data_IF_266792429520
#
_entry.id   IF_266792429520
#
_cell.length_a   1.000
_cell.length_b   1.000
_cell.length_c   1.000
_cell.angle_alpha   90.00
_cell.angle_beta   90.00
_cell.angle_gamma   90.00
#
_symmetry.space_group_name_H-M   'P 1'
#
loop_
_entity.id
_entity.type
_entity.pdbx_description
1 polymer ?
#
# COMPACT_ATOMS: atom_id res chain seq x y z
N UNK A 1 8.06 12.38 -0.38
CA UNK A 1 7.05 12.71 -1.47
C UNK A 1 7.72 12.47 -2.80
N UNK A 2 6.66 12.37 -3.77
CA UNK A 2 7.19 11.88 -5.04
C UNK A 2 6.70 13.04 -5.84
N UNK A 3 7.88 13.72 -6.79
CA UNK A 3 7.79 14.95 -7.15
C UNK A 3 6.49 15.06 -8.03
N UNK A 4 5.84 14.61 -8.47
CA UNK A 4 4.73 14.60 -9.44
C UNK A 4 3.43 14.46 -8.80
N UNK A 5 3.12 13.09 -8.32
CA UNK A 5 2.11 12.65 -7.62
C UNK A 5 1.88 12.39 -6.44
N UNK A 6 1.25 12.13 -4.98
CA UNK A 6 1.05 11.65 -3.96
C UNK A 6 1.01 9.47 -4.18
N UNK A 7 1.89 8.88 -3.03
CA UNK A 7 0.98 7.99 -3.63
C UNK A 7 -0.30 7.81 -3.57
N UNK A 8 -1.10 8.35 -2.82
CA UNK A 8 -2.52 8.29 -2.62
C UNK A 8 -3.54 8.48 -3.70
N UNK A 9 -2.79 9.21 -4.35
CA UNK A 9 -3.43 9.65 -5.64
C UNK A 9 -3.49 8.85 -6.62
N UNK A 10 -2.12 8.49 -6.77
CA UNK A 10 -1.71 7.03 -7.73
C UNK A 10 -2.66 5.58 -7.39
N UNK A 11 -2.82 4.94 -5.97
CA UNK A 11 -3.89 4.39 -5.64
C UNK A 11 -5.05 4.81 -6.04
N UNK A 12 -5.41 5.99 -5.88
CA UNK A 12 -6.76 5.98 -6.80
C UNK A 12 -7.38 5.77 -7.78
N UNK A 13 -6.38 6.29 -8.99
CA UNK A 13 -6.28 6.11 -10.42
C UNK A 13 -6.46 5.01 -10.54
N UNK A 14 -5.44 4.34 -10.10
CA UNK A 14 -5.11 2.67 -10.31
C UNK A 14 -6.21 1.65 -10.29
N UNK A 15 -7.09 2.31 -8.72
CA UNK A 15 -8.17 1.40 -8.29
C UNK A 15 -9.62 2.01 -9.32
N UNK A 16 -9.58 3.38 -9.46
CA UNK A 16 -10.45 3.78 -10.40
C UNK A 16 -10.47 2.88 -11.70
N UNK A 17 -9.09 2.50 -12.61
CA UNK A 17 -8.81 1.84 -13.44
C UNK A 17 -10.07 0.32 -13.48
N UNK A 18 -10.54 0.09 -12.42
CA UNK A 18 -10.52 -1.69 -12.14
C UNK A 18 -9.62 -1.86 -11.64
N UNK A 19 -7.75 -2.00 -11.35
CA UNK A 19 -6.88 -2.51 -11.38
C UNK A 19 -6.99 -2.99 -9.67
N UNK A 20 -7.31 -4.62 -10.06
CA UNK A 20 -7.08 -5.62 -8.42
C UNK A 20 -5.56 -5.92 -7.55
N UNK A 21 -4.47 -5.21 -8.54
CA UNK A 21 -3.21 -5.40 -8.45
C UNK A 21 -3.28 -4.95 -6.97
N UNK A 22 -2.10 -6.11 -6.32
CA UNK A 22 -1.85 -5.65 -4.68
C UNK A 22 -1.15 -5.10 -4.53
N UNK A 23 -1.82 -3.57 -3.81
CA UNK A 23 -0.68 -2.15 -3.81
C UNK A 23 -0.23 -2.31 -2.18
N UNK A 24 0.78 -2.20 -1.81
CA UNK A 24 1.57 -1.81 -0.45
C UNK A 24 2.12 -0.48 -0.56
N UNK A 25 1.71 0.72 0.65
CA UNK A 25 2.10 1.76 0.56
C UNK A 25 3.28 1.96 1.14
N UNK A 26 4.37 2.44 1.15
CA UNK A 26 5.47 3.07 1.72
C UNK A 26 5.73 4.51 2.12
N UNK A 27 5.66 4.55 3.30
CA UNK A 27 5.11 6.19 4.01
C UNK A 27 6.42 6.34 4.51
N UNK A 28 7.02 7.79 5.24
CA UNK A 28 7.95 8.07 5.74
C UNK A 28 7.24 9.11 7.03
N UNK A 29 6.05 9.52 6.94
CA UNK A 29 4.61 9.92 7.59
C UNK A 29 4.02 9.05 8.44
N UNK A 30 4.31 8.58 9.52
CA UNK A 30 3.69 7.68 10.97
C UNK A 30 2.20 8.36 11.15
N UNK A 31 1.71 9.55 10.96
CA UNK A 31 0.28 9.58 11.18
C UNK A 31 -1.05 8.60 11.05
N UNK A 32 -1.30 8.09 12.41
CA UNK A 32 -2.35 7.05 11.71
C UNK A 32 -3.28 7.90 10.96
N UNK A 33 -4.25 8.77 10.72
CA UNK A 33 -4.80 9.87 9.69
C UNK A 33 -4.26 8.93 8.37
N UNK A 34 -2.99 9.23 7.66
CA UNK A 34 -2.62 8.71 6.52
C UNK A 34 -2.89 7.29 6.41
N UNK A 35 -3.04 6.59 7.32
CA UNK A 35 -2.90 5.05 7.37
C UNK A 35 -4.28 4.83 7.00
N UNK A 36 -5.21 5.29 7.81
CA UNK A 36 -6.40 4.67 8.05
C UNK A 36 -7.30 5.32 6.28
N UNK A 37 -6.83 6.90 5.93
CA UNK A 37 -6.99 7.38 4.48
C UNK A 37 -6.91 6.15 3.53
N UNK A 38 -5.28 5.77 3.30
CA UNK A 38 -4.65 4.51 2.68
C UNK A 38 -5.33 3.10 2.07
N UNK A 39 -6.18 2.96 3.33
CA UNK A 39 -6.36 1.81 3.74
C UNK A 39 -8.22 1.61 2.94
N UNK A 40 -8.61 3.13 3.38
CA UNK A 40 -10.26 3.35 2.82
C UNK A 40 -9.95 3.75 1.45
N UNK A 41 -8.91 3.89 0.81
CA UNK A 41 -8.71 4.52 -0.28
C UNK A 41 -8.33 2.99 -1.19
N UNK A 42 -8.53 2.04 -0.68
CA UNK A 42 -8.35 0.25 -1.08
C UNK A 42 -6.80 -0.08 -1.26
N UNK A 43 -6.18 0.23 -0.75
CA UNK A 43 -4.11 -0.43 -0.02
C UNK A 43 -4.82 -1.51 0.63
N UNK A 44 -3.81 -2.54 -0.07
CA UNK A 44 -3.74 -3.89 1.01
C UNK A 44 -2.91 -3.56 2.00
N UNK A 45 -2.13 -2.92 2.22
CA UNK A 45 -1.21 -3.00 3.29
C UNK A 45 -0.49 -1.73 3.27
N UNK A 46 0.15 -1.47 4.40
CA UNK A 46 1.28 0.23 4.51
C UNK A 46 2.39 -0.73 5.59
N UNK A 47 3.71 0.04 5.16
CA UNK A 47 4.79 -0.14 5.52
C UNK A 47 5.42 1.19 5.86
N UNK A 48 5.74 1.78 7.10
CA UNK A 48 5.98 2.75 7.61
C UNK A 48 7.62 2.93 7.21
N UNK A 49 8.56 3.77 6.88
CA UNK A 49 9.80 4.11 6.99
C UNK A 49 10.72 4.85 7.85
N UNK A 50 12.05 4.41 8.72
CA UNK A 50 12.77 3.03 7.64
C UNK A 50 12.32 1.65 8.51
N UNK A 51 12.21 1.31 7.38
CA UNK A 51 11.64 -0.19 7.28
C UNK A 51 12.82 -1.43 6.91
N UNK A 52 12.71 -2.46 7.36
CA UNK A 52 13.66 -3.83 7.77
C UNK A 52 13.17 -4.32 6.28
N UNK A 53 14.38 -5.13 5.51
CA UNK A 53 14.05 -5.49 4.55
C UNK A 53 13.21 -7.37 4.83
N UNK A 54 13.65 -7.32 5.98
CA UNK A 54 12.76 -9.01 6.64
C UNK A 54 11.10 -8.52 6.84
N UNK A 55 10.75 -7.22 7.00
CA UNK A 55 9.09 -6.45 7.18
C UNK A 55 9.01 -6.62 5.85
N UNK A 56 9.36 -5.90 5.16
CA UNK A 56 8.49 -5.56 3.71
C UNK A 56 8.61 -6.71 3.08
N UNK A 57 9.33 -8.09 3.52
CA UNK A 57 9.54 -9.55 2.78
C UNK A 57 8.15 -10.16 3.47
N UNK A 58 7.91 -9.92 4.81
CA UNK A 58 6.95 -10.62 5.49
C UNK A 58 5.67 -10.39 4.48
N UNK A 59 5.03 -8.85 4.57
CA UNK A 59 4.06 -8.57 3.82
C UNK A 59 3.94 -8.40 2.51
N UNK A 60 5.34 -8.95 1.71
CA UNK A 60 4.83 -9.34 -0.13
C UNK A 60 4.63 -10.81 -0.15
N UNK A 61 4.96 -11.51 0.95
CA UNK A 61 5.00 -12.92 0.75
C UNK A 61 3.60 -13.09 1.44
N UNK A 62 2.35 -12.17 2.02
CA UNK A 62 1.32 -12.69 2.66
C UNK A 62 0.41 -13.51 1.79
N UNK A 63 0.05 -15.03 1.92
CA UNK A 63 -0.92 -15.26 1.00
C UNK A 63 -2.04 -15.04 0.74
N UNK A 64 -2.18 -14.18 -0.38
CA UNK A 64 -3.82 -14.13 -0.95
C UNK A 64 -4.96 -14.83 -0.42
N UNK A 65 -5.27 -14.93 0.76
CA UNK A 65 -6.91 -15.65 0.76
C UNK A 65 -7.86 -15.56 -0.90
N UNK A 66 -7.44 -16.64 -1.43
CA UNK A 66 -7.98 -16.18 -2.70
C UNK A 66 -6.93 -16.77 -4.41
N UNK A 67 -5.78 -17.40 -3.74
CA UNK A 67 -4.51 -18.14 -4.35
C UNK A 67 -4.21 -19.40 -3.83
N UNK A 68 -5.58 -20.19 -4.01
CA UNK A 68 -5.63 -21.32 -3.68
C UNK A 68 -6.50 -22.34 -5.25
N UNK A 69 -5.14 -22.53 -6.12
CA UNK A 69 -5.68 -23.34 -6.92
C UNK A 69 -5.78 -24.76 -6.49
#
# INVERSE_FOLDING_TARGET
>A
MMPKLSGLEVLKSVRKQGRTTPVLLLTAKSQMQDKAEGLGLGADDYLAKPFAAPELLARTSKPRAGSRQ
#
